data_IF_044409225589
#
_entry.id   IF_044409225589
#
_cell.length_a   1.000
_cell.length_b   1.000
_cell.length_c   1.000
_cell.angle_alpha   90.00
_cell.angle_beta   90.00
_cell.angle_gamma   90.00
#
_symmetry.space_group_name_H-M   'P 1'
#
loop_
_entity.id
_entity.type
_entity.pdbx_description
1 polymer ?
#
# COMPACT_ATOMS: atom_id res chain seq x y z
N UNK A 1 -10.06 16.10 10.97
CA UNK A 1 -10.05 14.66 11.44
C UNK A 1 -9.67 13.90 9.91
N UNK A 2 -11.16 14.44 9.32
CA UNK A 2 -11.08 14.08 7.80
C UNK A 2 -10.69 15.06 6.93
N UNK A 3 -9.77 15.67 7.19
CA UNK A 3 -8.58 16.71 6.10
C UNK A 3 -7.48 15.33 5.84
N UNK A 4 -7.02 15.03 7.47
CA UNK A 4 -5.30 14.33 7.68
C UNK A 4 -5.72 13.08 6.99
N UNK A 5 -7.44 12.61 7.22
CA UNK A 5 -7.33 10.70 6.57
C UNK A 5 -7.43 11.11 4.78
N UNK A 6 -7.94 12.19 4.56
CA UNK A 6 -8.08 12.61 3.03
C UNK A 6 -6.32 12.63 2.30
N UNK A 7 -5.48 13.64 3.14
CA UNK A 7 -4.25 13.60 2.79
C UNK A 7 -2.82 12.38 2.96
N UNK A 8 -3.43 11.07 4.12
CA UNK A 8 -2.98 10.14 4.35
C UNK A 8 -3.15 9.59 3.17
N UNK A 9 -4.59 8.92 2.75
CA UNK A 9 -5.18 8.83 2.06
C UNK A 9 -4.72 8.99 0.32
N UNK A 10 -4.80 10.32 -0.20
CA UNK A 10 -3.94 11.11 -1.18
C UNK A 10 -2.43 10.10 -1.24
N UNK A 11 -1.68 10.12 -0.18
CA UNK A 11 -0.05 10.03 -0.17
C UNK A 11 -0.13 8.52 -0.62
N UNK A 12 -1.13 7.80 0.52
CA UNK A 12 -0.95 6.45 -0.48
C UNK A 12 -1.65 5.73 -1.75
N UNK A 13 -2.71 6.52 -1.98
CA UNK A 13 -3.12 6.37 -3.22
C UNK A 13 -1.97 6.61 -4.29
N UNK A 14 -0.90 7.90 -4.64
CA UNK A 14 -0.28 8.22 -5.17
C UNK A 14 0.93 7.41 -5.43
N UNK A 15 1.23 6.84 -4.08
CA UNK A 15 2.45 6.02 -3.95
C UNK A 15 1.82 4.72 -4.63
N UNK A 16 1.11 3.98 -4.14
CA UNK A 16 0.52 2.93 -4.82
C UNK A 16 0.63 2.81 -6.52
N UNK A 17 -0.36 4.10 -6.77
CA UNK A 17 -0.21 4.41 -8.26
C UNK A 17 0.95 4.36 -8.86
N UNK A 18 1.52 4.62 -8.40
CA UNK A 18 3.40 5.41 -8.96
C UNK A 18 4.14 3.35 -8.85
N UNK A 19 3.82 2.90 -7.94
CA UNK A 19 4.42 1.49 -7.83
C UNK A 19 4.01 0.86 -8.49
N UNK A 20 2.55 0.74 -8.82
CA UNK A 20 2.47 -0.33 -9.83
C UNK A 20 2.31 0.45 -11.21
N UNK A 21 2.73 1.61 -11.64
CA UNK A 21 2.92 2.08 -12.95
C UNK A 21 4.54 1.18 -12.97
N UNK A 22 5.05 1.53 -12.00
CA UNK A 22 7.06 1.37 -12.61
C UNK A 22 6.99 -0.01 -12.98
N UNK A 23 6.15 -0.90 -12.04
CA UNK A 23 6.26 -2.50 -12.26
C UNK A 23 5.40 -2.76 -13.56
N UNK A 24 4.26 -1.91 -14.33
CA UNK A 24 3.59 -2.12 -15.63
C UNK A 24 4.53 -1.56 -16.96
N UNK A 25 5.49 -0.67 -16.13
CA UNK A 25 6.88 -0.22 -17.54
C UNK A 25 7.78 -1.32 -17.30
N UNK A 26 8.16 -1.71 -16.05
CA UNK A 26 8.83 -2.70 -16.25
C UNK A 26 8.86 -3.92 -17.09
N UNK A 27 7.79 -4.49 -17.16
CA UNK A 27 7.07 -5.76 -17.82
C UNK A 27 6.24 -5.19 -19.37
N UNK A 28 7.11 -3.92 -20.17
CA UNK A 28 6.69 -3.42 -21.24
C UNK A 28 5.11 -3.41 -21.32
N UNK A 29 4.42 -3.18 -20.80
CA UNK A 29 2.96 -3.12 -20.68
C UNK A 29 2.92 -1.51 -21.42
N UNK A 30 1.71 -1.79 -22.01
CA UNK A 30 0.73 -0.65 -23.08
C UNK A 30 0.66 0.23 -22.24
N UNK A 31 0.01 1.83 -22.72
CA UNK A 31 -0.60 2.77 -21.20
C UNK A 31 -1.79 2.06 -20.78
N UNK A 32 -2.47 1.61 -21.43
CA UNK A 32 -3.56 0.96 -20.45
C UNK A 32 -3.44 -0.60 -19.56
N UNK A 33 -2.34 -1.36 -20.03
CA UNK A 33 -1.88 -2.02 -19.18
C UNK A 33 -1.19 -1.39 -17.65
N UNK A 34 -0.74 -0.06 -18.13
CA UNK A 34 0.04 0.76 -17.00
C UNK A 34 -0.99 1.13 -16.16
N UNK A 35 -2.01 1.87 -16.43
CA UNK A 35 -2.82 2.28 -15.85
C UNK A 35 -3.62 1.33 -14.96
N UNK A 36 -4.43 0.33 -15.97
CA UNK A 36 -4.90 -0.49 -15.04
C UNK A 36 -3.97 -1.47 -13.66
N UNK A 37 -2.82 -1.57 -13.86
CA UNK A 37 -1.88 -2.02 -13.01
C UNK A 37 -1.80 -1.13 -11.34
N UNK A 38 -1.84 0.34 -12.36
CA UNK A 38 -1.59 1.69 -10.74
C UNK A 38 -2.92 1.61 -10.39
N UNK A 39 -3.72 1.49 -11.22
CA UNK A 39 -5.27 1.67 -10.57
C UNK A 39 -5.50 0.35 -9.58
N UNK A 40 -5.55 -0.37 -10.25
CA UNK A 40 -4.93 -1.67 -9.25
C UNK A 40 -4.87 -1.82 -8.20
N UNK A 41 -3.40 -1.34 -8.12
CA UNK A 41 -2.20 -1.69 -6.95
C UNK A 41 -2.90 -0.63 -6.12
N UNK A 42 -3.37 0.90 -6.10
CA UNK A 42 -4.07 2.07 -5.40
C UNK A 42 -5.18 1.69 -4.88
N UNK A 43 -6.41 1.06 -5.74
CA UNK A 43 -7.51 0.66 -5.25
C UNK A 43 -7.97 -0.29 -4.42
N UNK A 44 -6.77 -1.81 -5.02
CA UNK A 44 -7.58 -3.15 -4.99
C UNK A 44 -7.12 -3.56 -3.40
N UNK A 45 -6.62 -3.20 -2.33
CA UNK A 45 -6.58 -3.07 -1.12
C UNK A 45 -7.99 -3.09 -0.21
N UNK A 46 -7.85 -1.58 -0.55
CA UNK A 46 -9.08 -0.87 -0.38
C UNK A 46 -11.00 -1.61 -0.99
N UNK A 47 -11.06 -2.11 -1.61
CA UNK A 47 -12.03 -2.66 -2.05
C UNK A 47 -11.82 -4.32 -1.57
N UNK A 48 -11.06 -4.84 -0.99
CA UNK A 48 -11.07 -6.38 0.01
C UNK A 48 -11.35 -5.80 0.92
N UNK A 49 -10.99 -4.51 1.74
CA UNK A 49 -11.08 -4.42 2.71
C UNK A 49 -12.58 -4.35 3.45
N UNK A 50 -12.87 -3.38 2.26
CA UNK A 50 -14.63 -3.02 1.89
C UNK A 50 -15.39 -4.43 2.00
N UNK A 51 -15.36 -5.44 1.21
CA UNK A 51 -15.76 -6.28 0.92
C UNK A 51 -15.74 -7.21 1.98
N UNK A 52 -14.66 -7.20 2.85
CA UNK A 52 -14.54 -7.96 4.61
C UNK A 52 -15.34 -7.44 5.75
N UNK A 53 -15.28 -6.20 5.19
CA UNK A 53 -16.17 -4.81 6.21
C UNK A 53 -17.80 -5.11 5.91
N UNK A 54 -18.21 -5.52 5.22
CA UNK A 54 -19.06 -5.59 4.71
C UNK A 54 -19.86 -4.61 3.67
N UNK A 55 -18.80 -3.46 3.31
CA UNK A 55 -19.00 -2.23 2.91
C UNK A 55 -19.49 -2.29 1.18
N UNK A 56 -20.73 -2.10 0.83
CA UNK A 56 -21.20 -2.42 -0.51
C UNK A 56 -22.67 -1.35 -0.65
N UNK A 57 -22.12 -0.37 -1.79
CA UNK A 57 -20.75 -1.05 -2.97
C UNK A 57 -19.28 -0.71 -2.06
N UNK A 58 -18.08 -1.01 -2.29
CA UNK A 58 -16.65 -0.13 -1.85
C UNK A 58 -17.05 0.93 -2.14
N UNK A 59 -15.75 1.88 -1.45
CA UNK A 59 -16.05 3.54 -1.34
C UNK A 59 -15.52 3.99 -2.29
N UNK A 60 -14.67 3.06 -3.15
CA UNK A 60 -14.06 3.71 -4.43
C UNK A 60 -14.95 3.68 -5.63
N UNK A 61 -16.04 2.51 -5.74
CA UNK A 61 -17.10 2.99 -6.61
C UNK A 61 -18.33 4.13 -6.14
N UNK A 62 -18.03 4.15 -4.68
CA UNK A 62 -18.90 5.49 -4.25
C UNK A 62 -18.27 6.74 -4.48
N UNK A 63 -16.92 6.51 -4.20
CA UNK A 63 -16.24 8.32 -4.41
C UNK A 63 -15.18 7.80 -5.53
N UNK A 64 -15.15 7.93 -6.46
CA UNK A 64 -14.12 7.83 -7.67
C UNK A 64 -12.98 8.51 -7.30
N UNK A 65 -12.66 9.46 -6.82
CA UNK A 65 -11.76 10.68 -6.56
C UNK A 65 -10.16 9.18 -6.51
N UNK A 66 -10.08 8.87 -5.94
CA UNK A 66 -9.07 8.03 -5.63
C UNK A 66 -8.46 7.70 -6.99
N UNK A 67 -9.27 6.70 -7.40
CA UNK A 67 -9.56 5.97 -8.84
C UNK A 67 -9.00 6.65 -9.85
N UNK A 68 -9.65 7.92 -9.89
CA UNK A 68 -9.12 9.08 -10.98
C UNK A 68 -7.68 9.85 -10.61
N UNK A 69 -6.98 9.68 -9.26
CA UNK A 69 -5.91 10.06 -8.98
C UNK A 69 -5.09 8.70 -9.57
N UNK A 70 -5.62 7.92 -9.52
CA UNK A 70 -4.56 6.59 -9.21
C UNK A 70 -4.27 6.91 -11.12
N UNK A 71 -5.04 7.01 -11.86
CA UNK A 71 -4.94 6.93 -13.33
C UNK A 71 -4.16 8.04 -14.19
N UNK A 72 -4.40 9.03 -13.12
CA UNK A 72 -3.58 10.15 -13.38
C UNK A 72 -1.83 10.13 -13.57
N UNK A 73 -2.10 9.93 -12.26
CA UNK A 73 -0.51 9.16 -11.64
C UNK A 73 0.16 8.32 -12.51
N UNK A 74 -0.50 6.87 -13.22
CA UNK A 74 0.03 6.09 -13.71
C UNK A 74 0.00 6.37 -15.17
N UNK A 75 -0.96 7.52 -16.18
CA UNK A 75 -0.79 7.83 -17.12
C UNK A 75 0.48 9.05 -17.30
N UNK A 76 1.09 9.96 -16.14
CA UNK A 76 2.14 10.44 -15.71
C UNK A 76 3.31 10.13 -15.81
N UNK A 77 3.66 8.42 -15.31
CA UNK A 77 4.27 7.81 -15.20
C UNK A 77 4.75 7.04 -16.79
N UNK A 78 4.09 7.09 -17.63
CA UNK A 78 4.07 6.61 -19.12
C UNK A 78 4.34 7.52 -20.08
N UNK A 79 4.67 9.01 -19.24
CA UNK A 79 5.22 9.78 -20.40
C UNK A 79 6.58 9.62 -20.77
N UNK A 80 6.64 9.84 -22.23
CA UNK A 80 7.84 9.17 -22.68
C UNK A 80 9.31 10.09 -21.56
N UNK A 81 9.88 10.90 -21.58
CA UNK A 81 10.43 11.83 -20.62
C UNK A 81 10.38 11.36 -19.55
N UNK A 82 10.11 10.48 -18.42
CA UNK A 82 9.94 9.65 -17.41
C UNK A 82 10.06 8.77 -17.25
N UNK A 83 9.65 7.78 -18.32
CA UNK A 83 10.18 6.43 -18.55
C UNK A 83 11.73 6.32 -18.73
N UNK A 84 12.06 7.10 -19.74
CA UNK A 84 13.47 7.11 -20.43
C UNK A 84 14.23 7.14 -19.08
N UNK A 85 14.50 8.20 -18.31
CA UNK A 85 14.64 8.47 -17.41
C UNK A 85 14.87 7.77 -16.03
N UNK A 86 13.59 6.71 -15.81
CA UNK A 86 13.59 5.86 -14.83
C UNK A 86 13.91 4.48 -15.44
N UNK A 87 13.36 4.08 -16.47
CA UNK A 87 14.15 2.33 -17.07
C UNK A 87 15.38 2.31 -17.40
N UNK A 88 16.47 3.34 -17.71
CA UNK A 88 17.53 3.67 -17.79
C UNK A 88 18.52 3.65 -16.45
N UNK A 89 18.03 3.81 -15.15
CA UNK A 89 18.55 3.71 -14.35
C UNK A 89 18.26 2.59 -13.10
N UNK A 90 18.65 1.48 -13.00
CA UNK A 90 18.10 0.24 -11.95
C UNK A 90 18.35 0.37 -10.94
N UNK A 91 18.84 1.26 -10.11
CA UNK A 91 19.01 1.79 -8.63
C UNK A 91 18.06 2.56 -9.13
N UNK A 92 17.88 3.57 -9.08
CA UNK A 92 16.87 4.58 -8.83
C UNK A 92 15.41 3.77 -9.07
N UNK A 93 15.01 2.99 -10.08
CA UNK A 93 13.80 2.24 -9.45
C UNK A 93 13.68 1.60 -8.80
N UNK A 94 14.83 0.71 -8.40
CA UNK A 94 14.40 0.02 -7.09
C UNK A 94 14.32 0.58 -5.44
N UNK A 95 15.41 1.71 -5.42
CA UNK A 95 15.28 3.13 -4.50
C UNK A 95 13.60 3.45 -4.60
N UNK A 96 12.89 3.79 -5.66
CA UNK A 96 11.98 4.66 -5.57
C UNK A 96 10.74 3.71 -5.33
N UNK A 97 10.96 2.22 -6.27
CA UNK A 97 10.04 0.85 -5.52
C UNK A 97 9.87 0.84 -4.23
N UNK A 98 11.19 0.74 -3.56
CA UNK A 98 11.18 0.58 -2.05
C UNK A 98 10.37 1.80 -1.25
N UNK A 99 10.80 3.11 -1.63
CA UNK A 99 10.01 3.78 -0.95
C UNK A 99 8.47 4.31 -1.45
N UNK A 100 8.01 4.34 -2.38
CA UNK A 100 6.60 3.95 -3.03
C UNK A 100 5.54 2.97 -2.09
N UNK A 101 6.41 2.15 -2.70
CA UNK A 101 5.51 0.99 -2.06
C UNK A 101 5.81 0.52 -0.34
N UNK A 102 6.91 1.24 0.51
CA UNK A 102 6.60 1.40 2.14
C UNK A 102 5.62 2.41 2.11
N UNK A 103 5.62 3.59 1.62
CA UNK A 103 4.50 4.69 2.10
C UNK A 103 3.17 4.16 1.29
N UNK A 104 3.37 3.31 0.34
CA UNK A 104 1.71 2.83 0.71
C UNK A 104 0.95 2.25 1.53
N UNK A 105 2.34 0.78 1.62
CA UNK A 105 1.69 0.00 2.65
C UNK A 105 1.33 0.57 3.96
N UNK A 106 2.31 1.97 4.18
CA UNK A 106 2.01 2.23 5.99
C UNK A 106 1.04 3.12 5.87
N UNK A 107 0.42 3.92 4.73
CA UNK A 107 -0.72 4.49 4.86
C UNK A 107 -1.90 3.96 4.71
N UNK A 108 -1.99 2.63 3.74
CA UNK A 108 -3.63 1.86 4.02
C UNK A 108 -3.24 0.85 4.88
N UNK A 109 -2.21 0.62 5.47
CA UNK A 109 -2.09 -0.09 6.83
C UNK A 109 -3.21 0.71 7.73
N UNK A 110 -2.29 1.92 8.08
CA UNK A 110 -3.30 2.52 9.46
C UNK A 110 -4.79 2.95 9.17
N UNK A 111 -5.11 3.67 7.43
CA UNK A 111 -6.16 3.64 7.18
C UNK A 111 -7.37 2.45 7.13
N UNK A 112 -6.65 1.37 6.83
CA UNK A 112 -7.51 0.22 7.20
C UNK A 112 -7.94 -0.05 8.45
N UNK A 113 -7.43 0.10 9.72
CA UNK A 113 -7.57 -0.19 11.12
C UNK A 113 -8.21 1.34 10.94
N UNK A 114 -7.99 2.57 11.23
CA UNK A 114 -9.14 3.54 11.22
C UNK A 114 -10.14 3.05 10.36
N UNK A 115 -10.63 2.14 9.19
CA UNK A 115 -11.63 2.13 8.75
C UNK A 115 -12.63 1.24 9.59
N UNK A 116 -11.80 0.02 10.09
CA UNK A 116 -12.34 -1.41 10.67
C UNK A 116 -12.96 -0.95 12.02
N UNK A 117 -11.90 0.24 12.59
CA UNK A 117 -12.29 0.67 13.97
C UNK A 117 -13.64 1.12 14.37
N UNK A 118 -14.21 2.43 12.97
CA UNK A 118 -14.89 3.31 13.59
C UNK A 118 -16.40 2.15 12.59
N UNK A 119 -16.16 1.30 11.73
CA UNK A 119 -17.26 0.70 11.01
C UNK A 119 -18.03 -0.60 11.81
N UNK A 120 -17.29 -1.22 12.79
CA UNK A 120 -17.36 -2.05 14.05
C UNK A 120 -17.53 -1.91 15.12
N UNK A 121 -18.95 -2.01 15.86
CA UNK A 121 -19.36 -1.58 17.18
C UNK A 121 -18.46 -2.19 17.96
N UNK A 122 -17.58 -3.11 17.95
CA UNK A 122 -16.82 -3.73 18.88
C UNK A 122 -15.64 -4.10 18.16
N UNK A 123 -14.89 -3.54 18.10
CA UNK A 123 -13.40 -4.28 17.29
C UNK A 123 -12.50 -4.98 17.66
N UNK A 124 -12.30 -6.23 17.73
CA UNK A 124 -11.27 -7.21 17.95
C UNK A 124 -9.75 -6.49 17.54
N UNK A 125 -8.90 -6.68 18.41
CA UNK A 125 -7.65 -6.28 18.19
C UNK A 125 -6.97 -6.95 16.94
N UNK A 126 -7.74 -8.59 17.00
CA UNK A 126 -7.41 -9.66 15.50
C UNK A 126 -7.79 -8.57 14.45
N UNK A 127 -9.04 -8.20 14.41
CA UNK A 127 -9.89 -7.79 12.92
C UNK A 127 -8.93 -6.51 12.50
N UNK A 128 -8.81 -5.80 13.32
CA UNK A 128 -8.22 -4.09 13.28
C UNK A 128 -6.95 -4.68 12.86
N UNK A 129 -5.89 -5.51 12.93
CA UNK A 129 -4.72 -5.63 12.59
C UNK A 129 -4.99 -6.48 11.54
N UNK A 130 -5.70 -7.30 11.10
CA UNK A 130 -6.17 -8.07 9.86
C UNK A 130 -6.54 -7.04 8.74
N UNK A 131 -7.32 -6.82 9.04
CA UNK A 131 -7.95 -5.79 7.99
C UNK A 131 -6.85 -4.14 8.04
N UNK A 132 -5.92 -3.90 8.88
CA UNK A 132 -5.25 -3.19 8.32
C UNK A 132 -3.79 -4.13 7.21
N UNK A 133 -3.44 -5.17 7.73
CA UNK A 133 -2.39 -5.60 6.59
C UNK A 133 -3.06 -6.18 5.37
N UNK A 134 -4.14 -6.46 5.58
CA UNK A 134 -4.61 -6.69 3.89
C UNK A 134 -4.88 -5.70 3.49
N UNK A 135 -5.35 -4.46 3.52
CA UNK A 135 -5.74 -3.22 3.27
C UNK A 135 -3.96 -2.55 2.29
N UNK A 136 -3.09 -2.92 3.65
CA UNK A 136 -1.71 -2.16 3.47
C UNK A 136 -1.39 -3.04 2.00
N UNK A 137 -0.93 -4.55 2.30
CA UNK A 137 -0.32 -4.98 1.63
C UNK A 137 -1.28 -5.61 0.28
N UNK A 138 -2.90 -5.66 0.14
CA UNK A 138 -3.73 -6.24 -0.95
C UNK A 138 -3.02 -5.64 -1.96
N UNK A 139 -2.99 -4.28 -2.27
CA UNK A 139 -2.77 -3.82 -3.74
C UNK A 139 -1.66 -3.84 -4.03
N UNK A 140 -0.30 -4.49 -3.65
CA UNK A 140 0.62 -4.75 -3.75
C UNK A 140 1.23 -6.45 -3.78
N UNK A 141 0.54 -7.06 -3.60
CA UNK A 141 -0.41 -8.58 -3.98
C UNK A 141 -0.49 -8.36 -5.16
N UNK A 142 -2.18 -7.82 -5.32
CA UNK A 142 -2.71 -7.57 -6.75
C UNK A 142 -1.98 -7.39 -7.75
N UNK A 143 -1.12 -6.37 -7.26
CA UNK A 143 -0.07 -5.73 -8.72
C UNK A 143 1.06 -6.92 -9.06
N UNK A 144 1.66 -7.44 -8.31
CA UNK A 144 2.30 -8.48 -8.43
C UNK A 144 2.17 -9.76 -8.97
N UNK A 145 0.73 -10.31 -8.44
CA UNK A 145 0.21 -11.36 -9.47
C UNK A 145 -0.44 -11.23 -10.54
N UNK A 146 -0.59 -9.87 -11.00
CA UNK A 146 -1.38 -9.46 -12.01
C UNK A 146 -0.22 -8.93 -13.08
N UNK A 147 1.37 -8.38 -12.90
CA UNK A 147 2.43 -8.84 -13.50
C UNK A 147 3.38 -9.71 -13.29
N UNK A 148 2.63 -11.11 -12.70
CA UNK A 148 3.04 -12.46 -13.30
C UNK A 148 4.42 -12.39 -12.42
N UNK A 149 4.41 -11.77 -11.05
CA UNK A 149 5.74 -11.64 -10.46
C UNK A 149 5.31 -12.62 -8.77
N UNK A 150 6.52 -12.99 -8.54
CA UNK A 150 6.06 -13.91 -6.98
C UNK A 150 6.12 -12.09 -6.15
N UNK A 151 4.52 -12.58 -5.49
CA UNK A 151 4.64 -11.59 -4.19
C UNK A 151 5.34 -11.13 -3.57
N UNK A 152 5.79 -9.76 -3.66
CA UNK A 152 6.77 -9.32 -2.04
C UNK A 152 6.33 -9.64 -1.03
N UNK A 153 4.83 -9.85 -0.54
CA UNK A 153 4.77 -10.63 1.10
C UNK A 153 5.27 -11.72 1.12
N UNK A 154 6.17 -12.45 0.03
CA UNK A 154 6.48 -14.16 0.32
C UNK A 154 7.91 -13.99 0.02
N UNK A 155 8.40 -13.06 -0.57
CA UNK A 155 10.04 -12.90 -0.80
C UNK A 155 10.50 -11.87 -0.44
N UNK A 156 9.93 -10.93 0.02
CA UNK A 156 11.20 -9.47 0.39
C UNK A 156 10.86 -8.74 1.42
N UNK A 157 12.33 -8.91 2.44
CA UNK A 157 12.22 -7.89 3.27
C UNK A 157 11.45 -7.43 4.37
N UNK A 158 10.58 -8.90 5.20
CA UNK A 158 9.73 -8.43 5.98
C UNK A 158 8.83 -7.82 6.18
N UNK A 159 7.97 -7.52 4.57
CA UNK A 159 7.26 -6.89 4.37
C UNK A 159 5.84 -6.56 4.79
N UNK A 160 4.65 -8.38 5.28
CA UNK A 160 3.84 -8.11 5.75
C UNK A 160 4.09 -8.07 7.25
N UNK A 161 5.16 -8.41 7.87
CA UNK A 161 5.45 -8.15 9.24
C UNK A 161 6.12 -6.44 9.76
N UNK A 162 6.27 -5.90 8.57
CA UNK A 162 6.05 -4.21 8.96
C UNK A 162 4.62 -3.65 9.13
N UNK A 163 4.08 -4.44 8.40
CA UNK A 163 2.67 -4.07 8.31
C UNK A 163 1.54 -4.52 9.08
N UNK A 164 2.07 -5.53 9.58
CA UNK A 164 1.29 -6.00 11.11
C UNK A 164 2.28 -5.19 12.30
N UNK A 165 3.26 -5.22 12.44
CA UNK A 165 4.05 -4.46 13.61
C UNK A 165 3.48 -2.55 13.50
N UNK A 166 3.09 -2.32 12.14
CA UNK A 166 2.40 -0.98 12.00
C UNK A 166 0.66 -1.07 12.10
N UNK A 167 -0.27 -2.10 12.18
CA UNK A 167 -1.05 -1.80 12.40
C UNK A 167 -1.24 -1.99 14.05
N UNK A 168 -0.24 -3.40 14.28
CA UNK A 168 -0.36 -3.21 16.14
C UNK A 168 0.02 -1.88 17.11
N UNK A 169 0.79 -1.45 16.10
CA UNK A 169 0.92 -0.03 17.04
C UNK A 169 0.36 0.88 16.88
N UNK A 170 -0.37 0.63 16.07
CA UNK A 170 -1.75 2.04 15.52
C UNK A 170 -3.37 1.82 16.55
N UNK A 171 -3.17 0.04 16.12
CA UNK A 171 -4.16 -0.13 17.25
C UNK A 171 -4.02 -0.18 18.52
N UNK A 172 -2.83 -0.37 18.83
CA UNK A 172 -3.01 -0.19 20.32
C UNK A 172 -2.24 1.03 21.24
N UNK A 173 -2.18 2.07 19.80
CA UNK A 173 -2.08 3.80 20.66
C UNK A 173 -3.31 4.19 20.49
N UNK A 174 -4.47 3.50 20.13
CA UNK A 174 -5.48 4.51 19.30
C UNK A 174 -6.47 4.99 20.43
N UNK A 175 -6.83 4.20 21.26
CA UNK A 175 -6.87 4.84 22.67
C UNK A 175 -6.42 5.42 23.67
N UNK A 176 -4.83 5.75 23.56
CA UNK A 176 -3.75 6.08 24.59
C UNK A 176 -4.28 7.53 24.04
N UNK A 177 -3.12 7.73 22.61
CA UNK A 177 -2.74 8.71 22.34
C UNK A 177 -4.02 9.62 20.74
N UNK A 178 -5.06 9.09 21.10
CA UNK A 178 -6.06 9.50 19.82
C UNK A 178 -5.66 9.03 18.33
N UNK A 179 -6.58 8.81 17.37
CA UNK A 179 -6.39 8.73 16.64
C UNK A 179 -5.56 8.73 15.53
N UNK A 180 -5.31 9.79 15.47
CA UNK A 180 -4.55 10.61 14.90
C UNK A 180 -2.66 10.55 14.71
N UNK A 181 -2.22 10.52 16.06
CA UNK A 181 -0.84 10.28 16.50
C UNK A 181 -0.84 8.75 16.73
N UNK A 182 -1.69 7.96 16.58
CA UNK A 182 -1.98 6.52 16.85
C UNK A 182 -1.83 6.05 14.66
N UNK A 183 -2.26 6.99 14.05
CA UNK A 183 -2.00 6.35 12.60
C UNK A 183 -0.90 7.34 12.18
N UNK A 184 -0.41 7.65 12.79
CA UNK A 184 0.88 8.24 12.55
C UNK A 184 2.19 7.61 12.95
N UNK A 185 1.74 7.29 13.96
CA UNK A 185 3.38 6.28 14.66
C UNK A 185 3.52 5.06 13.91
N UNK A 186 1.85 4.50 13.65
CA UNK A 186 1.64 3.24 12.88
C UNK A 186 2.15 3.33 11.40
N UNK A 187 2.03 4.16 11.06
CA UNK A 187 2.41 4.67 9.35
C UNK A 187 4.02 4.79 9.59
N UNK A 188 4.68 5.09 10.61
CA UNK A 188 6.45 5.76 11.04
C UNK A 188 7.11 4.28 10.98
N UNK A 189 6.27 3.43 12.09
CA UNK A 189 6.18 2.10 12.25
C UNK A 189 6.91 1.19 11.11
N UNK A 190 6.19 1.12 10.05
CA UNK A 190 5.89 0.81 8.75
C UNK A 190 6.82 1.00 7.95
N UNK A 191 7.57 2.67 7.88
CA UNK A 191 8.04 2.73 6.63
C UNK A 191 9.41 2.42 7.57
N UNK A 192 9.51 3.15 8.98
CA UNK A 192 10.96 2.36 9.44
C UNK A 192 11.46 0.80 8.99
N UNK A 193 10.52 -0.34 9.65
CA UNK A 193 11.11 -1.16 9.65
C UNK A 193 11.09 -1.47 8.26
N UNK A 194 10.10 -1.08 6.89
CA UNK A 194 10.48 -1.37 5.57
C UNK A 194 12.25 -1.23 5.05
N UNK A 195 12.43 0.46 5.32
CA UNK A 195 13.55 1.00 4.98
C UNK A 195 14.92 0.16 5.92
N UNK A 196 14.83 0.14 7.05
CA UNK A 196 15.90 -1.09 8.14
C UNK A 196 15.76 -2.35 7.66
N UNK A 197 14.97 -2.79 7.13
CA UNK A 197 14.81 -4.38 6.75
C UNK A 197 15.76 -4.58 5.24
N UNK A 198 15.04 -3.49 4.16
CA UNK A 198 15.75 -3.11 2.91
C UNK A 198 17.65 -2.89 3.24
N UNK A 199 17.95 -2.07 4.03
CA UNK A 199 19.11 -1.57 4.00
C UNK A 199 20.48 -2.67 4.75
N UNK A 200 19.39 -3.26 5.68
CA UNK A 200 20.44 -4.27 6.85
C UNK A 200 19.93 -5.91 5.88
N UNK A 201 19.12 -5.78 4.84
CA UNK A 201 19.17 -7.03 4.17
C UNK A 201 18.41 -8.02 5.25
N UNK A 202 17.49 -7.73 6.28
CA UNK A 202 17.11 -8.58 7.01
C UNK A 202 15.99 -9.32 6.10
N UNK A 203 16.15 -10.75 5.66
CA UNK A 203 15.27 -12.28 5.71
C UNK A 203 15.05 -12.82 6.55
N UNK A 204 13.33 -13.17 6.34
CA UNK A 204 12.97 -14.09 6.99
C UNK A 204 13.57 -15.81 6.57
N UNK A 205 13.62 -17.19 7.93
CA UNK A 205 14.35 -17.89 7.10
C UNK A 205 13.35 -18.44 5.94
N UNK A 206 14.40 -18.97 5.27
CA UNK A 206 13.49 -19.90 3.69
C UNK A 206 13.37 -20.94 4.11
N UNK A 207 12.43 -22.24 4.08
CA UNK A 207 12.40 -23.49 4.01
C UNK A 207 13.34 -23.87 3.00
N UNK A 208 14.90 -23.95 3.13
CA UNK A 208 15.81 -24.85 2.26
C UNK A 208 15.62 -26.31 3.13
N UNK A 209 15.77 -27.02 1.45
CA UNK A 209 16.35 -28.28 2.06
C UNK A 209 17.62 -28.51 2.20
#
# INVERSE_FOLDING_TARGET
METFLFIVNLIGTVAFAAAGALTGLRKNMDVFGVCILGLTTAVGGGVVRDLILGITPPYTFQDPFSAMVALGVSAVFFLRRFRHFIMHRPELYDLMMLWLDSIGLGAFTVIGVQIAYHHTAEPTLFLLVFVGVVTGAGGGLIRDVMAGNTPYIFVKHVYACASLAGALVCAGLWEICGSAAAMVTGLVTVVLIRCLSAHFRWNLPRAHE
#
